data_IF_844419949223
#
_entry.id   IF_844419949223
#
_cell.length_a   1.000
_cell.length_b   1.000
_cell.length_c   1.000
_cell.angle_alpha   90.00
_cell.angle_beta   90.00
_cell.angle_gamma   90.00
#
_symmetry.space_group_name_H-M   'P 1'
#
loop_
_entity.id
_entity.type
_entity.pdbx_description
1 polymer ?
#
# COMPACT_ATOMS: atom_id res chain seq x y z
N UNK A 1 -5.10 -5.97 -14.70
CA UNK A 1 -4.40 -5.17 -14.21
C UNK A 1 -3.86 -6.05 -12.60
N UNK A 2 -2.92 -5.45 -12.46
CA UNK A 2 -2.32 -5.94 -10.66
C UNK A 2 -2.45 -4.70 -9.67
N UNK A 3 -3.15 -4.71 -8.75
CA UNK A 3 -2.64 -3.68 -7.84
C UNK A 3 -2.00 -4.90 -6.68
N UNK A 4 -0.76 -3.90 -6.62
CA UNK A 4 -0.20 -4.31 -5.56
C UNK A 4 0.39 -3.71 -4.54
N UNK A 5 0.24 -4.29 -2.67
CA UNK A 5 0.47 -3.60 -1.71
C UNK A 5 1.57 -4.14 -0.65
N UNK A 6 2.27 -3.39 -0.24
CA UNK A 6 3.44 -3.79 0.67
C UNK A 6 2.92 -3.81 2.55
N UNK A 7 2.97 -5.09 2.94
CA UNK A 7 2.18 -4.41 4.09
C UNK A 7 3.10 -6.04 5.05
N UNK A 8 2.95 -5.79 6.23
CA UNK A 8 2.80 -6.96 7.70
C UNK A 8 2.05 -8.18 7.62
N UNK A 9 2.74 -8.42 8.38
CA UNK A 9 1.47 -10.10 8.57
C UNK A 9 0.27 -9.51 9.39
N UNK A 10 -0.08 -8.50 10.02
CA UNK A 10 -1.31 -7.82 10.79
C UNK A 10 -1.98 -6.67 9.50
N UNK A 11 -1.76 -6.86 7.98
CA UNK A 11 -2.21 -5.86 7.21
C UNK A 11 -1.71 -4.48 7.07
N UNK A 12 -1.05 -3.71 8.00
CA UNK A 12 -0.32 -2.45 7.91
C UNK A 12 0.42 -2.81 7.34
N UNK A 13 0.25 -1.29 6.24
CA UNK A 13 1.40 -0.47 5.57
C UNK A 13 2.22 -0.42 6.41
N UNK A 14 4.02 0.56 5.40
CA UNK A 14 5.06 0.60 6.40
C UNK A 14 5.53 2.45 6.75
N UNK A 15 4.30 2.62 6.17
CA UNK A 15 4.46 4.16 6.03
C UNK A 15 3.48 4.62 7.55
N UNK A 16 4.33 4.25 8.92
CA UNK A 16 3.70 5.21 9.80
C UNK A 16 4.81 5.91 10.84
N UNK A 17 4.88 6.87 11.90
CA UNK A 17 5.51 7.41 12.71
C UNK A 17 6.04 6.30 13.32
N UNK A 18 7.89 7.38 13.57
CA UNK A 18 8.78 5.94 14.29
C UNK A 18 9.08 4.60 12.91
N UNK A 19 7.98 4.42 11.97
CA UNK A 19 8.99 3.06 11.56
C UNK A 19 9.51 3.49 10.24
N UNK A 20 8.67 4.13 9.27
CA UNK A 20 9.42 4.79 8.19
C UNK A 20 10.62 5.45 8.20
N UNK A 21 11.40 5.78 8.82
CA UNK A 21 12.88 6.29 8.98
C UNK A 21 13.48 5.45 9.11
N UNK A 22 13.54 3.44 9.60
CA UNK A 22 13.72 2.69 9.15
C UNK A 22 14.33 2.14 8.26
N UNK A 23 13.52 2.35 7.19
CA UNK A 23 13.52 1.13 5.95
C UNK A 23 13.54 2.27 4.79
N UNK A 24 13.68 3.71 4.89
CA UNK A 24 13.78 4.50 3.63
C UNK A 24 15.15 4.93 3.80
N UNK A 25 15.42 4.90 2.55
CA UNK A 25 16.98 5.04 2.20
C UNK A 25 17.10 6.44 1.41
N UNK A 26 16.03 7.09 1.36
CA UNK A 26 16.55 9.09 1.16
C UNK A 26 15.09 9.46 1.44
N UNK A 27 15.55 10.83 1.65
CA UNK A 27 13.99 11.76 1.61
C UNK A 27 13.23 12.20 0.08
N UNK A 28 12.75 10.95 -0.24
CA UNK A 28 11.80 11.15 -1.31
C UNK A 28 10.27 11.85 -1.87
N UNK A 29 9.93 12.74 -0.50
CA UNK A 29 8.62 12.82 -0.41
C UNK A 29 8.14 13.87 -1.77
N UNK A 30 9.05 14.13 -2.88
CA UNK A 30 8.14 14.31 -4.52
C UNK A 30 7.76 13.01 -4.69
N UNK A 31 8.72 11.78 -4.46
CA UNK A 31 7.89 10.33 -4.95
C UNK A 31 6.75 10.08 -4.26
N UNK A 32 6.37 10.33 -2.92
CA UNK A 32 5.85 9.65 -2.48
C UNK A 32 4.80 11.03 -1.74
N UNK A 33 3.64 11.41 -2.42
CA UNK A 33 3.24 12.39 -2.15
C UNK A 33 1.95 11.75 -1.11
N UNK A 34 1.46 12.45 -0.29
CA UNK A 34 0.49 12.23 0.50
C UNK A 34 -0.87 11.86 -0.22
N UNK A 35 -1.23 11.21 0.29
CA UNK A 35 -2.94 11.13 -0.29
C UNK A 35 -3.73 12.15 -0.48
N UNK A 36 -3.51 13.22 1.04
CA UNK A 36 -4.13 14.37 0.96
C UNK A 36 -3.99 15.52 -0.02
N UNK A 37 -2.81 15.48 -0.58
CA UNK A 37 -2.18 15.97 -1.51
C UNK A 37 -3.08 16.24 -2.90
N UNK A 38 -2.93 15.05 -2.97
CA UNK A 38 -3.74 14.40 -4.54
C UNK A 38 -5.51 14.41 -4.07
N UNK A 39 -5.85 13.94 -3.35
CA UNK A 39 -7.61 13.92 -3.00
C UNK A 39 -7.58 14.53 -1.35
N UNK A 40 -7.82 15.71 -1.74
CA UNK A 40 -8.50 16.11 -0.05
C UNK A 40 -9.74 15.65 0.69
N UNK A 41 -10.68 14.97 -0.05
CA UNK A 41 -11.48 13.99 0.53
C UNK A 41 -11.47 13.24 0.43
N UNK A 42 -9.90 12.90 0.55
CA UNK A 42 -9.96 11.36 1.09
C UNK A 42 -10.54 10.61 2.46
N UNK A 43 -10.34 11.39 3.13
CA UNK A 43 -10.42 11.02 4.38
C UNK A 43 -12.04 10.57 4.69
N UNK A 44 -12.66 11.33 4.28
CA UNK A 44 -14.68 11.02 4.44
C UNK A 44 -15.06 10.04 3.28
N UNK A 45 -14.03 9.62 2.77
CA UNK A 45 -14.55 8.44 1.44
C UNK A 45 -14.08 7.50 2.28
N UNK A 46 -12.37 7.48 2.93
CA UNK A 46 -12.73 6.22 3.98
C UNK A 46 -12.92 6.08 4.63
N UNK A 47 -13.55 7.06 5.84
CA UNK A 47 -14.55 6.73 6.91
C UNK A 47 -16.04 6.45 6.31
N UNK A 48 -16.34 6.62 5.15
CA UNK A 48 -17.59 5.81 4.77
C UNK A 48 -17.91 4.45 4.81
N UNK A 49 -16.61 4.29 4.21
CA UNK A 49 -16.34 2.78 3.66
C UNK A 49 -16.08 1.97 4.89
N UNK A 50 -15.21 2.85 5.80
CA UNK A 50 -15.20 1.81 7.13
C UNK A 50 -15.78 1.80 7.86
N UNK A 51 -17.26 2.58 8.09
CA UNK A 51 -18.44 2.80 8.57
C UNK A 51 -19.19 1.64 8.22
N UNK A 52 -18.98 1.32 6.79
CA UNK A 52 -19.93 -0.35 6.11
C UNK A 52 -18.43 -1.53 6.73
N UNK A 53 -17.51 -1.33 7.73
CA UNK A 53 -17.04 -2.35 7.74
C UNK A 53 -16.27 -2.73 7.30
N UNK A 54 -15.73 -1.68 6.02
CA UNK A 54 -14.52 -2.55 4.83
C UNK A 54 -12.88 -1.97 5.62
N UNK A 55 -12.10 -2.57 4.86
CA UNK A 55 -10.86 -2.66 5.29
C UNK A 55 -9.79 -1.99 4.48
N UNK A 56 -9.39 -0.36 4.89
CA UNK A 56 -8.87 0.72 4.12
C UNK A 56 -7.62 0.00 3.65
N UNK A 57 -6.54 0.27 2.80
CA UNK A 57 -4.95 0.59 2.36
C UNK A 57 -4.86 1.03 1.61
N UNK A 58 -3.64 1.19 0.90
CA UNK A 58 -3.04 2.13 -0.22
C UNK A 58 -2.61 0.85 -0.81
N UNK A 59 -2.63 1.00 -2.39
CA UNK A 59 -1.51 -0.26 -3.31
C UNK A 59 -1.70 0.67 -4.51
N UNK A 60 -0.70 -0.03 -5.55
CA UNK A 60 -0.23 0.68 -6.65
C UNK A 60 -0.17 0.01 -7.45
N UNK A 61 -0.69 0.28 -9.20
CA UNK A 61 -0.97 -0.24 -10.51
C UNK A 61 0.33 -1.11 -10.57
N UNK A 62 0.69 -2.09 -10.46
CA UNK A 62 2.01 -2.94 -10.93
C UNK A 62 3.12 -2.97 -10.44
N UNK A 63 4.44 -3.34 -10.92
CA UNK A 63 5.59 -3.63 -10.34
C UNK A 63 6.09 -2.47 -10.61
N UNK A 64 6.09 -1.66 -11.63
CA UNK A 64 6.97 -0.46 -11.95
C UNK A 64 6.77 0.56 -10.95
N UNK A 65 5.06 0.53 -10.69
CA UNK A 65 4.54 1.73 -9.84
C UNK A 65 4.97 1.42 -8.57
N UNK A 66 5.17 0.43 -7.91
CA UNK A 66 5.07 -0.13 -6.68
C UNK A 66 7.17 0.52 -6.39
N UNK A 67 7.67 -0.50 -7.69
CA UNK A 67 9.30 0.19 -7.44
C UNK A 67 9.79 1.93 -7.71
N UNK A 68 8.71 2.53 -8.32
CA UNK A 68 8.82 3.99 -7.93
C UNK A 68 8.68 4.33 -6.36
N UNK A 69 7.67 3.75 -5.65
CA UNK A 69 7.29 3.90 -4.46
C UNK A 69 8.64 3.30 -3.57
N UNK A 70 9.35 2.18 -3.80
CA UNK A 70 10.24 1.45 -3.06
C UNK A 70 11.42 1.16 -3.83
N UNK A 71 12.67 1.13 -3.54
CA UNK A 71 13.87 1.07 -3.96
C UNK A 71 13.99 -0.16 -4.15
N UNK A 72 14.44 -1.27 -4.03
CA UNK A 72 15.09 -2.34 -4.15
C UNK A 72 15.43 -2.55 -2.95
N UNK A 73 15.87 -1.68 -2.51
CA UNK A 73 17.51 -1.40 -1.15
C UNK A 73 15.86 -1.34 -0.35
N UNK A 74 15.09 -0.62 -0.30
CA UNK A 74 14.36 -0.23 0.37
C UNK A 74 13.03 -1.82 0.71
N UNK A 75 12.84 -2.46 -0.35
CA UNK A 75 12.44 -3.89 -0.29
C UNK A 75 13.30 -4.76 0.56
N UNK A 76 14.27 -4.72 0.24
CA UNK A 76 15.07 -5.57 1.15
C UNK A 76 14.85 -5.26 2.61
N UNK A 77 15.28 -4.17 3.34
CA UNK A 77 15.00 -3.84 4.35
C UNK A 77 12.96 -4.16 4.75
N UNK A 78 12.51 -3.99 4.06
CA UNK A 78 11.57 -4.24 4.27
C UNK A 78 10.80 -5.21 4.79
N UNK A 79 11.08 -6.41 3.56
CA UNK A 79 11.18 -8.03 3.70
C UNK A 79 11.92 -8.41 4.68
N UNK A 80 13.00 -7.78 5.37
CA UNK A 80 13.83 -8.00 6.40
C UNK A 80 13.40 -7.90 8.21
N UNK A 81 12.15 -6.88 8.10
CA UNK A 81 11.47 -5.93 9.10
C UNK A 81 9.95 -6.84 9.12
N UNK A 82 9.89 -8.19 8.16
CA UNK A 82 8.79 -8.73 7.93
C UNK A 82 7.12 -8.26 7.15
N UNK A 83 7.88 -7.39 6.32
CA UNK A 83 6.84 -6.66 4.84
C UNK A 83 6.98 -7.84 4.39
N UNK A 84 5.91 -8.06 3.24
CA UNK A 84 5.51 -8.46 2.17
C UNK A 84 4.84 -7.87 1.20
N UNK A 85 4.73 -8.26 -0.34
CA UNK A 85 4.41 -7.92 -1.47
C UNK A 85 3.19 -8.72 -1.67
N UNK A 86 1.97 -8.19 -1.27
CA UNK A 86 0.91 -9.10 -1.46
C UNK A 86 -0.07 -8.63 -2.63
N UNK A 87 -0.86 -9.34 -3.72
CA UNK A 87 -1.90 -8.76 -4.50
C UNK A 87 -2.97 -8.56 -3.69
N UNK A 88 -3.20 -7.45 -3.94
CA UNK A 88 -4.98 -6.61 -3.74
C UNK A 88 -5.85 -6.67 -5.11
N UNK A 89 -5.55 -7.38 -6.36
CA UNK A 89 -6.33 -6.83 -7.36
C UNK A 89 -7.95 -7.30 -6.91
N UNK A 90 -7.89 -8.24 -6.20
CA UNK A 90 -9.26 -8.61 -6.13
C UNK A 90 -10.37 -7.40 -5.01
N UNK A 91 -9.65 -6.65 -4.91
CA UNK A 91 -10.11 -5.55 -3.69
C UNK A 91 -10.96 -4.62 -4.49
N UNK A 92 -11.89 -3.39 -4.21
CA UNK A 92 -12.54 -2.65 -4.76
C UNK A 92 -11.43 -1.56 -4.52
N UNK A 93 -11.68 -0.49 -5.64
CA UNK A 93 -10.75 0.22 -5.75
C UNK A 93 -11.93 1.81 -5.41
N UNK A 94 -11.58 2.70 -4.28
CA UNK A 94 -12.08 3.81 -3.41
C UNK A 94 -11.35 4.87 -4.32
N UNK A 95 -10.49 4.73 -4.52
CA UNK A 95 -9.69 6.14 -4.48
C UNK A 95 -8.50 6.11 -5.61
N UNK A 96 -8.28 6.52 -6.94
CA UNK A 96 -7.30 6.26 -8.00
C UNK A 96 -6.64 7.77 -8.20
N UNK A 97 -5.39 7.57 -7.88
CA UNK A 97 -4.80 9.03 -8.08
C UNK A 97 -3.34 8.53 -9.56
N UNK A 98 -2.91 9.89 -9.55
CA UNK A 98 -1.79 9.32 -10.52
C UNK A 98 -0.55 8.26 -9.67
N UNK A 99 -0.58 8.14 -8.62
CA UNK A 99 0.50 7.96 -7.82
C UNK A 99 0.09 6.51 -6.87
N UNK A 100 -0.86 6.88 -6.73
CA UNK A 100 -1.60 5.54 -5.55
C UNK A 100 -2.71 5.65 -5.68
N UNK A 101 -3.13 4.36 -5.47
CA UNK A 101 -4.47 3.51 -5.06
C UNK A 101 -5.48 3.67 -3.92
N UNK A 102 -6.35 3.84 -3.42
CA UNK A 102 -7.12 3.38 -2.10
C UNK A 102 -7.76 2.19 -2.52
N UNK A 103 -7.57 1.33 -1.43
CA UNK A 103 -8.43 -0.32 -2.02
C UNK A 103 -9.44 -0.13 -0.63
N UNK A 104 -10.45 -0.90 -0.77
CA UNK A 104 -11.21 -1.24 0.24
C UNK A 104 -11.60 -2.74 0.18
N UNK A 105 -11.62 -3.76 1.56
CA UNK A 105 -11.84 -5.10 1.30
C UNK A 105 -13.00 -5.34 2.19
N UNK A 106 -13.67 -6.18 2.06
CA UNK A 106 -14.36 -6.97 3.11
C UNK A 106 -13.65 -7.50 4.40
N UNK A 107 -12.96 -8.04 4.10
CA UNK A 107 -12.46 -9.35 4.31
C UNK A 107 -10.53 -8.25 4.97
N UNK A 108 -10.58 -9.01 6.23
CA UNK A 108 -8.66 -8.37 6.89
C UNK A 108 -7.86 -8.56 5.56
N UNK A 109 -6.87 -7.37 5.15
CA UNK A 109 -5.88 -6.86 4.49
C UNK A 109 -4.66 -8.32 4.91
N UNK A 110 -4.90 -8.52 5.85
CA UNK A 110 -3.60 -9.57 6.37
C UNK A 110 -4.17 -10.88 5.29
N UNK A 111 -4.84 -10.82 4.41
CA UNK A 111 -5.51 -12.17 4.38
C UNK A 111 -5.27 -12.20 2.67
N UNK A 112 -5.08 -11.00 2.36
CA UNK A 112 -4.32 -10.56 0.71
C UNK A 112 -3.25 -12.15 0.33
N UNK A 113 -3.31 -12.58 -0.59
CA UNK A 113 -2.37 -13.23 -1.43
C UNK A 113 -0.99 -12.76 -1.40
N UNK A 114 -0.25 -13.59 -1.22
CA UNK A 114 0.78 -12.78 -1.46
C UNK A 114 0.98 -13.21 -3.10
N UNK A 115 2.01 -11.71 -3.61
CA UNK A 115 2.26 -11.24 -4.92
C UNK A 115 3.72 -11.63 -5.97
N UNK A 116 4.30 -11.90 -5.17
CA UNK A 116 5.99 -12.74 -5.10
C UNK A 116 6.22 -14.11 -4.74
N UNK A 117 6.67 -14.86 -5.48
CA UNK A 117 6.46 -16.08 -5.04
C UNK A 117 5.45 -17.21 -5.68
N UNK A 118 4.93 -17.06 -6.52
CA UNK A 118 3.38 -17.11 -7.09
C UNK A 118 3.94 -17.65 -8.41
N UNK A 119 5.05 -16.94 -9.11
CA UNK A 119 5.21 -17.27 -10.95
C UNK A 119 6.12 -18.33 -10.56
N UNK A 120 6.37 -19.49 -9.88
CA UNK A 120 6.90 -20.43 -10.10
C UNK A 120 6.68 -21.23 -11.26
#
# INVERSE_FOLDING_TARGET
>A
MTLLRVQDKHGRGPWRPGLSSRWVDAFRTAQHPPIYDERPDWLDICRQAQSSGAHIGCAVDGMDALLSWFSPMELVRLYDMGFRIVDASECDVLIRTPTQVVISSRLPLKLLPPAIGRAA
#
